data_IF_763988748091
#
_entry.id   IF_763988748091
#
_cell.length_a   1.000
_cell.length_b   1.000
_cell.length_c   1.000
_cell.angle_alpha   90.00
_cell.angle_beta   90.00
_cell.angle_gamma   90.00
#
_symmetry.space_group_name_H-M   'P 1'
#
loop_
_entity.id
_entity.type
_entity.pdbx_description
1 polymer ?
#
# COMPACT_ATOMS: atom_id res chain seq x y z
N UNK A 1 10.10 3.09 -19.92
CA UNK A 1 9.26 2.81 -18.87
C UNK A 1 8.97 0.96 -17.76
N UNK A 2 9.32 -0.02 -18.65
CA UNK A 2 9.59 -1.19 -18.54
C UNK A 2 10.06 -1.92 -16.79
N UNK A 3 10.97 -1.25 -16.70
CA UNK A 3 12.27 -1.12 -16.02
C UNK A 3 11.37 -0.61 -14.27
N UNK A 4 10.92 0.38 -15.03
CA UNK A 4 10.04 1.51 -13.56
C UNK A 4 8.76 0.46 -12.96
N UNK A 5 8.11 -0.27 -13.78
CA UNK A 5 6.92 -0.84 -13.75
C UNK A 5 7.68 -2.21 -12.87
N UNK A 6 8.83 -2.70 -13.29
CA UNK A 6 9.31 -3.80 -12.85
C UNK A 6 9.55 -3.79 -11.07
N UNK A 7 9.93 -2.51 -10.83
CA UNK A 7 10.59 -2.06 -9.73
C UNK A 7 9.48 -1.76 -8.90
N UNK A 8 8.07 -1.15 -9.42
CA UNK A 8 7.24 -1.26 -8.69
C UNK A 8 6.14 -2.12 -8.53
N UNK A 9 6.48 -3.25 -9.48
CA UNK A 9 5.66 -4.57 -8.79
C UNK A 9 7.20 -5.49 -8.20
N UNK A 10 7.80 -5.35 -8.22
CA UNK A 10 8.57 -5.49 -7.02
C UNK A 10 8.63 -5.82 -5.62
N UNK A 11 8.93 -4.02 -5.47
CA UNK A 11 8.13 -3.52 -4.68
C UNK A 11 6.93 -3.17 -3.82
N UNK A 12 5.93 -3.72 -4.66
CA UNK A 12 4.67 -3.97 -4.34
C UNK A 12 4.45 -5.21 -3.66
N UNK A 13 5.33 -6.37 -4.12
CA UNK A 13 4.73 -7.40 -3.38
C UNK A 13 5.90 -7.95 -2.26
N UNK A 14 7.18 -7.63 -2.17
CA UNK A 14 7.96 -7.31 -1.10
C UNK A 14 7.04 -6.32 0.25
N UNK A 15 7.00 -5.50 -0.45
CA UNK A 15 6.10 -4.28 0.77
C UNK A 15 4.58 -5.08 0.90
N UNK A 16 3.96 -5.65 -0.08
CA UNK A 16 2.54 -6.14 0.69
C UNK A 16 2.71 -7.21 1.39
N UNK A 17 4.07 -8.47 0.96
CA UNK A 17 4.32 -9.30 2.22
C UNK A 17 4.53 -9.05 3.53
N UNK A 18 5.37 -7.79 3.52
CA UNK A 18 6.12 -7.57 4.92
C UNK A 18 4.47 -6.92 5.35
N UNK A 19 3.64 -6.03 4.81
CA UNK A 19 2.74 -5.17 5.68
C UNK A 19 1.32 -6.64 6.05
N UNK A 20 1.57 -7.62 5.35
CA UNK A 20 0.46 -8.54 5.66
C UNK A 20 1.01 -9.26 7.10
N UNK A 21 2.36 -9.70 7.00
CA UNK A 21 3.20 -10.20 8.03
C UNK A 21 2.97 -9.39 9.41
N UNK A 22 3.57 -8.29 9.30
CA UNK A 22 3.91 -6.93 10.14
C UNK A 22 2.21 -6.90 11.00
N UNK A 23 1.37 -6.91 10.12
CA UNK A 23 -0.12 -6.56 10.18
C UNK A 23 -0.18 -7.41 11.52
N UNK A 24 -0.57 -8.67 12.00
CA UNK A 24 -0.82 -9.35 13.01
C UNK A 24 -0.15 -8.72 14.47
N UNK A 25 1.30 -8.31 14.59
CA UNK A 25 1.65 -7.66 15.57
C UNK A 25 0.52 -6.29 16.31
N UNK A 26 0.20 -5.48 15.15
CA UNK A 26 -0.70 -4.27 16.11
C UNK A 26 -2.49 -5.06 16.29
N UNK A 27 -2.68 -5.82 16.14
CA UNK A 27 -3.62 -6.49 16.31
C UNK A 27 -4.06 -7.46 17.34
N UNK A 28 -2.79 -8.40 17.70
CA UNK A 28 -2.51 -8.98 18.91
C UNK A 28 -2.32 -8.32 20.49
N UNK A 29 -1.63 -7.23 19.65
CA UNK A 29 -0.83 -6.25 20.88
C UNK A 29 -1.95 -4.95 21.64
N UNK A 30 -1.19 -4.92 23.10
CA UNK A 30 -1.94 -3.88 23.73
C UNK A 30 -1.67 -2.34 22.59
N UNK A 31 -3.00 -2.05 22.71
CA UNK A 31 -2.67 -0.75 21.54
C UNK A 31 -2.41 0.22 22.54
N UNK A 32 -1.38 1.32 22.10
CA UNK A 32 -0.34 2.11 22.17
C UNK A 32 0.65 1.68 23.44
N UNK A 33 1.05 0.67 23.52
CA UNK A 33 2.19 -0.01 23.85
C UNK A 33 3.50 0.03 23.00
N UNK A 34 4.61 0.19 23.93
CA UNK A 34 6.14 0.26 22.68
C UNK A 34 6.34 -0.67 21.42
N UNK A 35 5.85 -1.42 21.58
CA UNK A 35 5.36 -2.95 20.40
C UNK A 35 4.45 -2.49 19.33
N UNK A 36 2.91 -2.05 19.87
CA UNK A 36 2.29 -1.40 18.85
C UNK A 36 2.58 -0.16 18.01
N UNK A 37 3.56 0.77 18.68
CA UNK A 37 3.94 1.69 17.96
C UNK A 37 4.45 1.80 17.16
N UNK A 38 5.84 0.29 17.07
CA UNK A 38 6.64 0.01 16.36
C UNK A 38 6.52 -0.89 15.11
N UNK A 39 5.75 -1.47 15.48
CA UNK A 39 4.66 -2.57 14.21
C UNK A 39 4.22 -1.52 13.95
N UNK A 40 3.62 -0.38 14.12
CA UNK A 40 2.37 0.44 13.80
C UNK A 40 3.13 1.10 12.43
N UNK A 41 4.34 1.71 12.71
CA UNK A 41 5.56 2.15 12.25
C UNK A 41 6.00 1.52 10.75
N UNK A 42 6.49 0.35 10.88
CA UNK A 42 6.94 -0.33 9.92
C UNK A 42 5.66 -0.90 8.82
N UNK A 43 4.64 -1.42 9.35
CA UNK A 43 3.08 -1.50 9.00
C UNK A 43 2.85 -0.09 7.74
N UNK A 44 3.21 1.08 8.61
CA UNK A 44 2.69 2.27 7.30
C UNK A 44 3.27 2.86 6.82
N UNK A 45 4.43 2.36 7.07
CA UNK A 45 5.82 2.35 5.86
C UNK A 45 6.02 1.81 4.68
N UNK A 46 5.28 0.44 5.00
CA UNK A 46 5.02 -0.71 4.23
C UNK A 46 3.90 -0.65 2.92
N UNK A 47 2.68 0.12 3.84
CA UNK A 47 1.75 0.23 3.44
C UNK A 47 1.68 1.47 2.23
N UNK A 48 2.74 2.12 2.70
CA UNK A 48 2.53 3.45 1.71
C UNK A 48 3.35 3.23 0.31
N UNK A 49 4.40 2.37 0.74
CA UNK A 49 4.92 1.80 -0.70
C UNK A 49 3.79 1.00 -1.57
N UNK A 50 2.92 0.11 -1.04
CA UNK A 50 2.09 -0.23 -1.54
C UNK A 50 0.89 0.51 -2.34
N UNK A 51 0.53 1.44 -1.41
CA UNK A 51 -0.26 2.45 -2.40
C UNK A 51 0.06 2.99 -3.34
N UNK A 52 1.54 3.69 -3.24
CA UNK A 52 2.03 4.29 -4.19
C UNK A 52 2.06 3.78 -5.57
N UNK A 53 2.95 2.16 -5.35
CA UNK A 53 3.31 1.35 -6.05
C UNK A 53 1.70 0.93 -7.27
N UNK A 54 0.92 0.44 -6.31
CA UNK A 54 -0.36 -0.07 -6.50
C UNK A 54 -1.19 1.16 -7.75
N UNK A 55 -1.08 2.17 -7.53
CA UNK A 55 -1.76 3.31 -7.81
C UNK A 55 -0.79 3.21 -9.46
N UNK A 56 0.56 3.57 -8.88
CA UNK A 56 1.34 3.69 -10.39
C UNK A 56 1.17 2.70 -11.32
N UNK A 57 0.98 1.57 -11.07
CA UNK A 57 0.82 0.32 -11.72
C UNK A 57 -0.55 0.00 -12.56
N UNK A 58 -1.77 0.94 -11.71
CA UNK A 58 -3.32 0.60 -12.59
C UNK A 58 -3.28 1.58 -13.39
N UNK A 59 -2.85 2.88 -13.39
CA UNK A 59 -2.72 4.00 -14.23
C UNK A 59 -2.02 3.84 -15.38
N UNK A 60 -0.59 2.95 -15.40
CA UNK A 60 -0.11 2.09 -16.32
C UNK A 60 -0.59 1.70 -17.71
N UNK A 61 -1.51 0.66 -16.94
CA UNK A 61 -2.33 -0.92 -17.06
C UNK A 61 -3.17 0.44 -18.38
N UNK A 62 -3.92 1.37 -17.80
CA UNK A 62 -4.89 1.92 -18.32
C UNK A 62 -4.24 2.94 -19.70
N UNK A 63 -2.61 3.29 -19.47
CA UNK A 63 -2.41 4.24 -20.50
C UNK A 63 -1.65 3.86 -21.10
N UNK A 64 -1.05 2.56 -20.95
CA UNK A 64 0.00 2.42 -21.85
C UNK A 64 0.18 0.66 -22.25
N UNK A 65 -1.11 0.06 -21.28
CA UNK A 65 -0.96 -1.71 -22.16
C UNK A 65 -1.30 -1.65 -23.54
N UNK A 66 -0.70 -2.08 -24.23
CA UNK A 66 -1.67 -2.36 -25.78
C UNK A 66 -2.19 -3.66 -25.98
N UNK A 67 -2.21 -4.70 -24.49
CA UNK A 67 -2.96 -6.01 -24.54
C UNK A 67 -3.74 -5.61 -23.69
N UNK A 68 -4.43 -4.37 -23.79
CA UNK A 68 -5.59 -4.05 -22.87
C UNK A 68 -7.04 -4.32 -23.61
N UNK A 69 -8.19 -5.26 -23.22
CA UNK A 69 -8.90 -5.51 -23.63
C UNK A 69 -10.03 -4.73 -22.65
N UNK A 70 -11.07 -3.93 -23.42
CA UNK A 70 -12.39 -3.27 -22.83
C UNK A 70 -12.94 -3.80 -21.68
N UNK A 71 -12.94 -4.91 -21.47
CA UNK A 71 -13.73 -5.81 -20.53
C UNK A 71 -12.65 -5.60 -18.98
N UNK A 72 -11.42 -5.60 -19.45
CA UNK A 72 -10.50 -5.01 -18.05
C UNK A 72 -10.00 -3.66 -17.74
N UNK A 73 -11.36 -2.84 -18.30
CA UNK A 73 -11.14 -1.39 -17.66
C UNK A 73 -11.87 -1.31 -16.40
N UNK A 74 -13.21 -1.50 -16.15
CA UNK A 74 -14.00 -1.91 -14.66
C UNK A 74 -12.85 -2.40 -13.75
N UNK A 75 -12.61 -3.40 -14.27
CA UNK A 75 -11.52 -3.93 -13.01
C UNK A 75 -9.91 -3.03 -12.73
N UNK A 76 -9.81 -2.33 -13.76
CA UNK A 76 -8.07 -1.57 -13.01
C UNK A 76 -8.98 -0.33 -12.99
N UNK A 77 -9.90 0.46 -12.72
CA UNK A 77 -10.51 1.16 -12.10
C UNK A 77 -10.61 0.64 -10.83
N UNK A 78 -11.63 -0.28 -10.45
CA UNK A 78 -11.06 -0.93 -9.07
C UNK A 78 -10.20 -0.65 -8.49
N UNK A 79 -8.80 -1.61 -8.78
CA UNK A 79 -7.69 -1.61 -8.36
C UNK A 79 -6.97 0.08 -8.14
N UNK A 80 -7.28 0.76 -8.89
CA UNK A 80 -6.76 1.98 -8.32
C UNK A 80 -7.78 2.74 -7.50
N UNK A 81 -8.93 2.93 -7.32
CA UNK A 81 -9.76 3.23 -6.55
C UNK A 81 -9.00 2.47 -4.44
N UNK A 82 -9.23 0.98 -4.95
CA UNK A 82 -8.51 0.85 -3.49
C UNK A 82 -7.20 0.58 -3.51
N UNK A 83 -6.05 1.66 -4.58
CA UNK A 83 -4.94 1.97 -4.04
C UNK A 83 -5.33 3.39 -3.33
N UNK A 84 -5.68 4.63 -3.88
CA UNK A 84 -6.50 5.67 -2.86
C UNK A 84 -7.24 4.86 -1.45
N UNK A 85 -7.88 4.03 -1.39
CA UNK A 85 -8.29 4.05 0.01
C UNK A 85 -7.56 3.58 0.47
N UNK A 86 -6.69 2.54 0.20
CA UNK A 86 -5.33 2.07 1.11
C UNK A 86 -4.66 3.44 1.68
N UNK A 87 -4.33 3.95 0.59
CA UNK A 87 -3.19 5.36 0.99
C UNK A 87 -3.90 5.99 2.37
N UNK A 88 -5.77 6.54 2.19
CA UNK A 88 -5.88 7.48 3.20
C UNK A 88 -6.25 6.77 4.39
N UNK A 89 -6.35 5.00 4.59
CA UNK A 89 -6.00 4.64 5.27
C UNK A 89 -4.65 4.64 6.75
N UNK A 90 -3.81 4.45 5.37
CA UNK A 90 -2.35 4.76 5.81
C UNK A 90 -1.95 6.48 6.48
N UNK A 91 -2.66 6.93 6.03
CA UNK A 91 -2.83 8.38 5.97
C UNK A 91 -2.77 8.77 7.62
N UNK A 92 -4.26 8.22 7.56
CA UNK A 92 -4.85 8.16 8.88
C UNK A 92 -4.03 7.22 9.88
N UNK A 93 -3.63 6.21 9.76
CA UNK A 93 -2.68 5.79 10.85
C UNK A 93 -1.32 6.42 11.50
N UNK A 94 -0.81 6.83 9.91
CA UNK A 94 0.70 7.88 10.23
C UNK A 94 0.35 9.32 11.35
N UNK A 95 -0.79 9.88 10.94
CA UNK A 95 -1.37 11.11 11.40
C UNK A 95 -1.59 10.61 13.46
N UNK A 96 -1.84 9.31 13.56
CA UNK A 96 -1.99 9.09 15.11
C UNK A 96 -0.48 8.44 15.71
N UNK A 97 0.17 7.88 14.44
CA UNK A 97 1.38 7.53 14.92
C UNK A 97 2.18 8.86 15.52
N UNK A 98 2.33 9.82 15.06
CA UNK A 98 2.90 10.85 15.05
C UNK A 98 2.72 11.88 16.17
N UNK A 99 1.02 12.30 16.29
CA UNK A 99 0.37 12.77 17.19
C UNK A 99 1.48 11.84 18.89
N UNK A 100 1.71 10.47 19.04
CA UNK A 100 1.98 9.87 20.35
C UNK A 100 2.80 9.93 20.14
N UNK A 101 4.29 9.99 19.45
CA UNK A 101 5.52 10.22 19.17
C UNK A 101 6.01 11.98 20.69
N UNK A 102 5.15 12.93 20.59
CA UNK A 102 5.26 14.31 21.21
C UNK A 102 4.72 13.59 22.51
#
# INVERSE_FOLDING_TARGET
MEYIFMVARWSHIIGGFLALCVFWIPIVTRKGRKLHRRSGWIYVVAMSIVSVSALYMGIYRLAWDSSFDADDVPFSWFLIFIAILSGGAVWYGLHVLIKRAE
#
